data_IF_512286208047
#
_entry.id   IF_512286208047
#
_cell.length_a   1.000
_cell.length_b   1.000
_cell.length_c   1.000
_cell.angle_alpha   90.00
_cell.angle_beta   90.00
_cell.angle_gamma   90.00
#
_symmetry.space_group_name_H-M   'P 1'
#
loop_
_entity.id
_entity.type
_entity.pdbx_description
1 polymer ?
#
# COMPACT_ATOMS: atom_id res chain seq x y z
N UNK A 1 -11.82 -3.42 -12.41
CA UNK A 1 -11.33 -2.78 -11.04
C UNK A 1 -10.23 -3.22 -10.98
N UNK A 2 -9.39 -2.61 -10.66
CA UNK A 2 -7.71 -2.94 -10.43
C UNK A 2 -7.55 -3.81 -9.46
N UNK A 3 -7.05 -4.58 -9.27
CA UNK A 3 -6.43 -5.59 -7.75
C UNK A 3 -5.47 -6.59 -7.98
N UNK A 4 -5.28 -6.74 -6.42
CA UNK A 4 -3.95 -7.64 -6.23
C UNK A 4 -3.75 -8.84 -5.38
N UNK A 5 -3.41 -10.08 -5.50
CA UNK A 5 -3.35 -11.37 -5.07
C UNK A 5 -2.67 -10.67 -3.38
N UNK A 6 -3.74 -11.13 -2.58
CA UNK A 6 -3.04 -10.68 -0.96
C UNK A 6 -1.74 -12.26 -1.02
N UNK A 7 -0.71 -11.79 -0.84
CA UNK A 7 0.13 -12.64 -0.48
C UNK A 7 0.76 -12.94 1.35
N UNK A 8 -0.09 -12.47 1.85
CA UNK A 8 -0.13 -12.62 2.99
C UNK A 8 -0.27 -14.24 3.61
N UNK A 9 1.49 -14.29 3.80
CA UNK A 9 1.64 -15.66 4.69
C UNK A 9 1.42 -15.77 6.12
N UNK A 10 0.89 -17.01 6.29
CA UNK A 10 0.76 -17.73 7.77
C UNK A 10 1.10 -19.06 7.83
N UNK A 11 1.58 -19.32 8.86
CA UNK A 11 1.82 -20.77 8.87
C UNK A 11 2.10 -21.74 7.60
N UNK A 12 2.91 -20.87 6.74
CA UNK A 12 2.93 -21.99 5.31
C UNK A 12 2.09 -21.98 3.98
N UNK A 13 0.61 -21.01 4.90
CA UNK A 13 -0.42 -20.60 3.97
C UNK A 13 -0.60 -19.21 3.78
N UNK A 14 -1.09 -19.33 2.20
CA UNK A 14 -0.69 -17.61 1.41
C UNK A 14 -2.23 -17.32 1.38
N UNK A 15 -3.20 -15.98 1.96
CA UNK A 15 -4.30 -15.69 1.43
C UNK A 15 -5.15 -15.80 0.23
N UNK A 16 -4.59 -15.49 -1.05
CA UNK A 16 -4.91 -15.57 -1.78
C UNK A 16 -5.98 -14.69 -2.48
N UNK A 17 -6.32 -13.59 -1.73
CA UNK A 17 -7.64 -13.02 -1.56
C UNK A 17 -7.49 -11.91 -2.80
N UNK A 18 -8.34 -11.32 -3.16
CA UNK A 18 -8.10 -10.25 -4.41
C UNK A 18 -8.71 -9.15 -3.55
N UNK A 19 -7.06 -8.18 -3.72
CA UNK A 19 -7.44 -6.92 -2.93
C UNK A 19 -7.61 -6.10 -3.41
N UNK A 20 -7.74 -4.43 -3.01
CA UNK A 20 -7.55 -3.35 -4.27
C UNK A 20 -5.99 -2.73 -3.20
N UNK A 21 -5.25 -1.76 -4.28
CA UNK A 21 -3.92 -1.06 -3.94
C UNK A 21 -4.33 0.10 -3.06
N UNK A 22 -5.32 0.33 -2.65
CA UNK A 22 -5.99 1.81 -1.76
C UNK A 22 -5.49 0.99 -0.01
N UNK A 23 -5.45 2.37 0.73
CA UNK A 23 -4.94 2.45 1.88
C UNK A 23 -6.11 2.14 2.56
N UNK A 24 -7.43 1.95 1.95
CA UNK A 24 -8.38 2.12 3.20
C UNK A 24 -9.19 0.23 3.04
N UNK A 25 -9.46 0.23 1.88
CA UNK A 25 -9.92 -0.92 1.73
C UNK A 25 -8.45 -2.19 1.97
N UNK A 26 -7.75 -1.80 2.04
CA UNK A 26 -6.33 -2.86 2.41
C UNK A 26 -6.26 -2.39 3.97
N UNK A 27 -6.61 -1.70 4.53
CA UNK A 27 -6.45 -2.02 6.17
C UNK A 27 -7.53 -2.54 6.29
N UNK A 28 -8.43 -2.34 5.77
CA UNK A 28 -10.18 -3.29 6.43
C UNK A 28 -9.95 -4.81 5.68
N UNK A 29 -9.24 -4.98 4.74
CA UNK A 29 -8.73 -6.42 4.76
C UNK A 29 -7.91 -6.92 5.66
N UNK A 30 -6.50 -6.45 5.90
CA UNK A 30 -5.58 -7.00 7.02
C UNK A 30 -6.32 -6.74 8.24
N UNK A 31 -7.07 -5.89 8.80
CA UNK A 31 -7.71 -5.96 10.08
C UNK A 31 -9.21 -6.85 9.98
N UNK A 32 -9.42 -7.24 8.87
CA UNK A 32 -10.41 -8.65 8.74
C UNK A 32 -9.90 -9.89 9.17
N UNK A 33 -8.61 -10.32 8.43
CA UNK A 33 -8.66 -11.49 8.01
C UNK A 33 -7.66 -11.48 8.60
N UNK A 34 -6.46 -10.63 9.21
CA UNK A 34 -4.85 -10.87 9.47
C UNK A 34 -4.52 -10.32 10.67
N UNK A 35 -5.96 -9.89 11.52
CA UNK A 35 -5.56 -9.28 13.05
C UNK A 35 -5.09 -9.86 13.57
N UNK A 36 -5.49 -11.25 13.72
CA UNK A 36 -5.18 -12.01 14.84
C UNK A 36 -3.31 -11.99 14.98
N UNK A 37 -2.40 -11.68 13.50
CA UNK A 37 -1.10 -11.51 13.62
C UNK A 37 -0.53 -9.91 13.55
N UNK A 38 -1.79 -8.78 13.67
CA UNK A 38 -1.27 -8.26 13.94
C UNK A 38 -2.13 -7.24 15.11
N UNK A 39 -1.99 -8.14 16.35
CA UNK A 39 -2.20 -8.31 17.61
C UNK A 39 -2.73 -6.71 18.39
N UNK A 40 -3.60 -6.89 18.71
CA UNK A 40 -4.05 -5.55 19.52
C UNK A 40 -2.98 -5.71 21.17
N UNK A 41 -2.10 -4.49 21.05
CA UNK A 41 -0.87 -4.41 22.14
C UNK A 41 0.36 -4.57 21.70
N UNK A 42 0.70 -4.71 20.42
CA UNK A 42 1.96 -5.28 19.94
C UNK A 42 2.42 -3.71 18.84
N UNK A 43 3.64 -2.76 19.51
CA UNK A 43 3.82 -1.64 18.81
C UNK A 43 4.36 -1.57 17.54
N UNK A 44 4.62 -3.19 17.60
CA UNK A 44 5.62 -2.90 15.84
C UNK A 44 4.98 -5.07 15.72
N UNK A 45 5.46 -5.01 14.53
CA UNK A 45 4.74 -6.53 13.97
C UNK A 45 5.38 -6.69 12.93
N UNK A 46 5.83 -7.74 12.26
CA UNK A 46 6.44 -8.03 10.73
C UNK A 46 5.33 -7.68 9.91
N UNK A 47 5.93 -7.56 8.88
CA UNK A 47 5.15 -7.84 7.43
C UNK A 47 5.03 -9.13 7.18
N UNK A 48 4.42 -10.00 6.47
CA UNK A 48 4.21 -11.56 6.58
C UNK A 48 4.03 -11.59 5.03
N UNK A 49 3.89 -10.05 4.06
CA UNK A 49 3.75 -10.41 2.78
C UNK A 49 4.41 -11.14 1.90
N UNK A 50 4.30 -12.33 1.11
CA UNK A 50 4.86 -13.18 0.09
C UNK A 50 6.30 -13.79 1.00
N UNK A 51 6.07 -14.15 2.23
CA UNK A 51 7.86 -13.84 3.53
C UNK A 51 8.82 -13.23 3.89
N UNK A 52 8.03 -12.06 3.38
CA UNK A 52 8.76 -11.27 4.12
C UNK A 52 8.67 -10.97 5.63
N UNK A 53 9.82 -9.99 6.42
CA UNK A 53 9.86 -10.34 7.50
C UNK A 53 10.66 -9.06 8.33
N UNK A 54 9.91 -7.79 7.93
CA UNK A 54 10.22 -6.43 8.21
C UNK A 54 9.62 -6.14 9.30
N UNK A 55 10.13 -5.74 10.42
CA UNK A 55 8.99 -5.29 11.51
C UNK A 55 9.49 -3.55 11.14
N UNK A 56 8.36 -3.52 11.53
CA UNK A 56 7.42 -2.10 11.80
C UNK A 56 6.36 -1.72 12.71
N UNK A 57 6.18 -0.42 13.10
CA UNK A 57 5.12 0.02 13.58
C UNK A 57 3.72 -0.88 13.29
N UNK A 58 2.61 -1.06 14.11
CA UNK A 58 1.40 -1.87 13.27
C UNK A 58 0.37 -0.51 12.10
N UNK A 59 0.75 0.59 12.44
CA UNK A 59 0.02 1.78 12.03
C UNK A 59 0.85 1.83 9.89
N UNK A 60 1.77 1.55 10.21
CA UNK A 60 2.72 1.16 9.46
C UNK A 60 2.96 0.05 8.20
N UNK A 61 1.99 -1.47 8.52
CA UNK A 61 2.44 -2.09 7.37
C UNK A 61 1.65 -2.10 6.58
N UNK A 62 0.48 -1.50 6.03
CA UNK A 62 -0.26 -1.08 5.13
C UNK A 62 0.38 -0.18 3.99
N UNK A 63 1.04 0.74 4.46
CA UNK A 63 2.08 1.36 3.88
C UNK A 63 3.18 1.12 3.14
N UNK A 64 3.68 -0.02 3.83
CA UNK A 64 4.57 -0.87 3.74
C UNK A 64 3.93 -1.65 2.57
N UNK A 65 3.32 -2.43 2.35
CA UNK A 65 2.67 -3.32 1.76
C UNK A 65 2.49 -2.46 0.20
N UNK A 66 1.56 -1.51 0.73
CA UNK A 66 1.40 -0.70 -0.97
C UNK A 66 2.54 -0.37 -1.96
N UNK A 67 3.58 0.36 -0.87
CA UNK A 67 4.78 0.72 -1.57
C UNK A 67 6.25 -0.08 -1.91
N UNK A 68 5.90 -1.39 -0.68
CA UNK A 68 7.36 -2.46 -1.05
C UNK A 68 6.51 -3.77 -2.06
N UNK A 69 5.47 -3.69 -1.96
CA UNK A 69 5.04 -5.40 -2.58
C UNK A 69 4.26 -4.80 -3.79
N UNK A 70 3.19 -3.94 -3.67
CA UNK A 70 2.36 -3.96 -4.50
C UNK A 70 2.82 -2.66 -5.65
N UNK A 71 3.75 -2.08 -5.15
CA UNK A 71 4.57 -1.01 -5.74
C UNK A 71 3.75 -0.38 -6.38
N UNK A 72 2.70 0.65 -6.10
CA UNK A 72 2.07 1.47 -6.41
C UNK A 72 2.66 2.92 -6.48
N UNK A 73 2.52 3.93 -7.23
CA UNK A 73 2.92 5.13 -7.10
C UNK A 73 2.37 6.11 -7.54
N UNK A 74 2.49 7.24 -6.90
CA UNK A 74 1.75 8.55 -7.50
C UNK A 74 2.09 9.52 -8.16
N UNK A 75 1.54 9.68 -9.26
CA UNK A 75 2.19 10.53 -10.18
C UNK A 75 2.03 11.84 -10.00
N UNK A 76 2.54 12.95 -10.28
CA UNK A 76 1.70 14.34 -10.84
C UNK A 76 1.58 14.54 -12.28
N UNK A 77 -0.06 15.18 -12.22
CA UNK A 77 -0.48 15.06 -13.59
C UNK A 77 0.20 15.85 -14.37
N UNK A 78 1.08 17.52 -14.08
CA UNK A 78 1.73 18.42 -14.02
C UNK A 78 3.17 18.15 -14.53
N UNK A 79 3.88 17.81 -13.48
CA UNK A 79 5.14 17.58 -13.96
C UNK A 79 5.76 16.38 -14.04
N UNK A 80 4.86 15.48 -13.99
CA UNK A 80 5.10 13.61 -13.85
C UNK A 80 6.09 13.55 -13.05
N UNK A 81 6.76 14.02 -12.07
CA UNK A 81 7.82 13.23 -10.93
C UNK A 81 6.64 11.61 -10.30
N UNK A 82 7.34 10.82 -9.72
CA UNK A 82 6.99 9.65 -9.40
C UNK A 82 6.94 9.74 -7.75
N UNK A 83 6.24 9.74 -7.39
CA UNK A 83 6.08 9.70 -6.02
C UNK A 83 5.80 8.61 -5.38
N UNK A 84 6.49 8.21 -3.82
CA UNK A 84 5.86 7.33 -3.29
C UNK A 84 4.94 7.16 -2.83
N UNK A 85 4.19 8.04 -2.10
CA UNK A 85 2.80 8.15 -1.28
C UNK A 85 2.36 8.96 -1.33
N UNK A 86 1.07 8.98 -1.35
CA UNK A 86 -0.34 10.03 -1.48
C UNK A 86 0.26 11.06 -1.36
N UNK A 87 0.40 11.48 0.03
CA UNK A 87 0.72 12.50 1.26
C UNK A 87 1.72 12.65 0.74
N UNK A 88 2.76 12.62 0.27
CA UNK A 88 3.97 12.64 -0.99
C UNK A 88 3.08 13.98 -1.43
N UNK A 89 1.85 13.60 -2.29
CA UNK A 89 1.80 13.82 -3.60
C UNK A 89 0.79 15.47 -3.21
N UNK A 90 0.59 15.41 -2.28
CA UNK A 90 -0.36 16.57 -1.55
C UNK A 90 0.77 17.85 -1.03
N UNK A 91 1.78 17.06 -0.59
CA UNK A 91 3.18 18.44 0.05
C UNK A 91 3.08 19.01 -1.30
N UNK A 92 3.45 17.73 -2.69
CA UNK A 92 4.30 18.46 -3.84
C UNK A 92 3.09 19.46 -4.46
N UNK A 93 1.61 19.19 -4.21
CA UNK A 93 0.85 20.14 -5.24
C UNK A 93 1.27 21.79 -4.64
N UNK A 94 1.34 21.69 -2.69
CA UNK A 94 1.34 22.54 -2.19
C UNK A 94 2.79 24.03 -2.29
N UNK A 95 3.91 22.65 -2.25
CA UNK A 95 4.99 23.57 -2.16
C UNK A 95 5.78 23.73 -3.70
N UNK A 96 5.47 23.17 -4.92
CA UNK A 96 5.60 23.08 -6.50
C UNK A 96 4.43 24.10 -6.68
N UNK A 97 4.73 25.58 -7.17
CA UNK A 97 4.06 26.29 -7.81
C UNK A 97 3.47 25.84 -8.96
N UNK A 98 4.43 25.24 -10.08
CA UNK A 98 3.61 25.23 -11.46
C UNK A 98 2.69 23.95 -11.52
N UNK A 99 2.80 23.24 -10.01
CA UNK A 99 1.89 21.86 -10.16
C UNK A 99 0.71 22.26 -8.73
N UNK A 100 0.57 23.35 -8.32
CA UNK A 100 -0.38 23.77 -7.33
C UNK A 100 -2.18 22.96 -8.14
N UNK A 101 -2.47 23.04 -9.00
CA UNK A 101 -3.32 23.00 -9.51
C UNK A 101 -3.48 21.18 -10.37
N UNK A 102 -2.63 20.61 -9.88
CA UNK A 102 -2.16 19.16 -10.36
C UNK A 102 -2.93 18.19 -9.53
N UNK A 103 -2.99 16.73 -10.30
CA UNK A 103 -3.81 16.05 -9.31
C UNK A 103 -2.65 14.90 -9.27
N UNK A 104 -2.98 13.77 -8.08
CA UNK A 104 -1.96 12.86 -8.19
C UNK A 104 -2.47 11.75 -9.08
N UNK A 105 -2.16 11.01 -9.86
CA UNK A 105 -2.79 9.47 -10.75
C UNK A 105 -2.13 8.31 -10.54
N UNK A 106 -2.73 7.65 -9.80
CA UNK A 106 -1.87 6.33 -9.64
C UNK A 106 -1.36 5.71 -10.67
N UNK A 107 -0.10 5.13 -10.67
CA UNK A 107 0.67 4.06 -10.84
C UNK A 107 0.38 2.65 -10.78
N UNK A 108 0.19 1.63 -11.14
CA UNK A 108 -0.25 0.69 -11.19
C UNK A 108 0.93 -0.39 -10.67
N UNK A 109 1.24 -1.51 -10.03
CA UNK A 109 2.24 -1.97 -9.73
C UNK A 109 2.13 -3.52 -11.05
N UNK A 110 3.50 -4.14 -10.93
CA UNK A 110 3.68 -5.35 -12.23
C UNK A 110 2.22 -6.25 -12.24
N UNK A 111 1.76 -6.59 -10.91
CA UNK A 111 1.25 -7.79 -10.57
C UNK A 111 -0.25 -7.60 -10.64
N UNK A 112 -0.31 -6.06 -10.95
CA UNK A 112 -1.86 -5.84 -10.67
C UNK A 112 -3.04 -6.45 -11.90
N UNK A 113 -3.79 -6.49 -11.46
CA UNK A 113 -4.73 -7.15 -12.65
C UNK A 113 -6.16 -6.25 -12.78
N UNK A 114 -6.40 -6.58 -13.93
CA UNK A 114 -8.16 -5.70 -14.11
C UNK A 114 -8.86 -7.26 -13.80
N UNK A 115 -9.89 -7.13 -12.81
CA UNK A 115 -11.00 -7.88 -13.28
C UNK A 115 -12.56 -6.35 -13.13
#
# INVERSE_FOLDING_TARGET
VVTYLCRWTHSGQECGMHVMGDRIRLTRHIQRWHSAHVAHGQRQVPCLWGGCEKVMKRENVVRHIIVTHLKVKWCCSVCRIRLSRDDASVRHFERVKSCRHGVATVERGPEAQEV
#
